data_IF_504383345491
#
_entry.id   IF_504383345491
#
_cell.length_a   1.000
_cell.length_b   1.000
_cell.length_c   1.000
_cell.angle_alpha   90.00
_cell.angle_beta   90.00
_cell.angle_gamma   90.00
#
_symmetry.space_group_name_H-M   'P 1'
#
loop_
_entity.id
_entity.type
_entity.pdbx_description
1 polymer ?
#
# COMPACT_ATOMS: atom_id res chain seq x y z
N UNK A 1 -10.20 -10.21 10.09
CA UNK A 1 -9.05 -10.32 9.56
C UNK A 1 -8.05 -10.03 8.25
N UNK A 2 -7.48 -9.34 8.09
CA UNK A 2 -6.79 -9.32 6.37
C UNK A 2 -5.96 -10.31 6.51
N UNK A 3 -5.75 -11.15 5.51
CA UNK A 3 -5.12 -12.17 5.18
C UNK A 3 -3.73 -11.72 4.26
N UNK A 4 -2.33 -12.39 4.29
CA UNK A 4 -1.52 -11.55 3.03
C UNK A 4 -1.41 -12.78 2.95
N UNK A 5 -1.13 -13.22 1.19
CA UNK A 5 -0.69 -13.74 0.12
C UNK A 5 0.70 -13.24 -0.35
N UNK A 6 1.73 -14.21 -0.46
CA UNK A 6 2.47 -13.88 -1.81
C UNK A 6 2.29 -15.18 -2.54
N UNK A 7 2.29 -14.86 -4.05
CA UNK A 7 2.35 -15.69 -5.18
C UNK A 7 3.93 -15.82 -5.60
N UNK A 8 5.05 -16.47 -5.77
CA UNK A 8 6.21 -15.92 -6.20
C UNK A 8 6.15 -15.67 -7.68
N UNK A 9 7.14 -14.57 -7.96
CA UNK A 9 8.16 -14.70 -9.13
C UNK A 9 7.88 -15.64 -10.22
N UNK A 10 7.31 -15.59 -11.51
CA UNK A 10 7.29 -16.72 -12.45
C UNK A 10 7.90 -16.12 -13.27
N UNK A 11 8.80 -16.74 -14.66
CA UNK A 11 9.58 -16.28 -15.76
C UNK A 11 8.78 -15.01 -16.22
N UNK A 12 7.06 -15.09 -16.63
CA UNK A 12 6.72 -13.95 -17.21
C UNK A 12 5.89 -12.98 -16.68
N UNK A 13 5.86 -13.07 -15.10
CA UNK A 13 5.05 -12.37 -14.16
C UNK A 13 5.98 -11.73 -12.70
N UNK A 14 5.64 -10.38 -12.25
CA UNK A 14 6.16 -10.16 -10.30
C UNK A 14 6.05 -10.79 -9.85
N UNK A 15 6.37 -11.22 -8.18
CA UNK A 15 5.86 -11.56 -7.43
C UNK A 15 4.43 -10.71 -7.18
N UNK A 16 3.62 -11.41 -6.59
CA UNK A 16 2.06 -10.93 -6.65
C UNK A 16 1.47 -10.85 -5.03
N UNK A 17 1.76 -9.98 -4.43
CA UNK A 17 1.08 -9.76 -3.04
C UNK A 17 -0.36 -9.53 -3.00
N UNK A 18 -1.16 -10.51 -2.33
CA UNK A 18 -2.30 -10.53 -2.54
C UNK A 18 -3.21 -9.99 -1.21
N UNK A 19 -4.01 -9.18 -0.86
CA UNK A 19 -4.38 -8.53 0.15
C UNK A 19 -5.86 -9.28 0.07
N UNK A 20 -6.20 -9.78 1.33
CA UNK A 20 -7.77 -10.50 1.40
C UNK A 20 -8.42 -10.08 2.57
N UNK A 21 -9.29 -9.64 2.99
CA UNK A 21 -10.27 -8.65 3.45
C UNK A 21 -10.46 -7.39 4.13
N UNK A 22 -10.81 -7.11 5.03
CA UNK A 22 -10.84 -5.93 5.57
C UNK A 22 -9.53 -5.17 5.62
N UNK A 23 -9.22 -4.13 5.71
CA UNK A 23 -8.00 -3.47 6.13
C UNK A 23 -8.71 -2.25 6.77
N UNK A 24 -8.65 -2.20 8.08
CA UNK A 24 -9.67 -1.00 8.82
C UNK A 24 -8.38 -1.40 10.01
N UNK A 25 -8.28 -0.01 10.83
CA UNK A 25 -7.22 0.27 12.00
C UNK A 25 -7.14 -0.86 13.00
N UNK A 26 -8.04 -2.05 13.03
CA UNK A 26 -7.70 -3.21 13.88
C UNK A 26 -6.72 -4.21 13.03
N UNK A 27 -7.04 -4.30 11.68
CA UNK A 27 -5.76 -5.06 11.14
C UNK A 27 -4.95 -4.94 10.40
N UNK A 28 -4.82 -3.28 10.48
CA UNK A 28 -3.45 -2.54 9.61
C UNK A 28 -2.28 -2.74 10.72
N UNK A 29 -1.97 -2.96 11.62
CA UNK A 29 -0.82 -3.23 12.30
C UNK A 29 -0.41 -4.25 12.15
N UNK A 30 -1.88 -5.85 12.48
CA UNK A 30 -1.04 -7.03 11.87
C UNK A 30 -0.73 -7.17 10.71
N UNK A 31 -1.28 -6.72 9.80
CA UNK A 31 -1.15 -6.57 8.41
C UNK A 31 0.64 -6.10 7.73
N UNK A 32 0.54 -4.93 8.80
CA UNK A 32 1.77 -4.09 8.57
C UNK A 32 3.19 -5.14 9.32
N UNK A 33 3.15 -5.94 10.15
CA UNK A 33 3.73 -6.91 10.80
C UNK A 33 3.98 -7.94 9.98
N UNK A 34 2.97 -8.38 9.41
CA UNK A 34 3.30 -9.68 8.21
C UNK A 34 3.81 -8.78 7.13
N UNK A 35 3.43 -7.49 6.70
CA UNK A 35 4.31 -7.80 5.49
C UNK A 35 5.75 -7.07 5.81
N UNK A 36 6.36 -6.60 7.12
CA UNK A 36 7.62 -6.82 7.15
C UNK A 36 8.29 -8.15 7.46
N UNK A 37 7.74 -8.90 7.72
CA UNK A 37 8.03 -10.40 7.86
C UNK A 37 8.34 -10.71 6.28
N UNK A 38 7.75 -10.86 5.55
CA UNK A 38 7.34 -11.16 4.25
C UNK A 38 8.78 -10.81 3.25
N UNK A 39 8.71 -9.63 3.16
CA UNK A 39 9.30 -8.88 2.67
C UNK A 39 10.96 -9.15 3.22
N UNK A 40 11.22 -9.37 4.18
CA UNK A 40 12.78 -9.48 4.47
C UNK A 40 13.14 -10.68 3.88
N UNK A 41 12.51 -11.63 3.76
CA UNK A 41 12.46 -13.46 2.97
C UNK A 41 12.44 -13.20 1.81
N UNK A 42 11.95 -12.02 0.88
CA UNK A 42 12.08 -12.45 -0.41
C UNK A 42 12.18 -10.89 -1.03
N UNK A 43 12.37 -10.90 -2.72
CA UNK A 43 12.86 -9.87 -3.46
C UNK A 43 12.31 -9.52 -4.88
N UNK A 44 12.06 -8.91 -4.98
CA UNK A 44 10.71 -8.36 -6.31
C UNK A 44 11.54 -8.86 -7.62
N UNK A 45 10.92 -8.62 -8.48
CA UNK A 45 9.91 -7.26 -8.71
C UNK A 45 8.25 -7.99 -8.14
N UNK A 46 7.75 -7.14 -8.19
CA UNK A 46 6.48 -7.15 -7.34
C UNK A 46 5.49 -6.52 -8.04
N UNK A 47 4.10 -7.06 -7.39
CA UNK A 47 2.99 -6.19 -7.60
C UNK A 47 1.79 -6.72 -6.74
N UNK A 48 0.97 -5.85 -6.40
CA UNK A 48 0.35 -5.78 -5.44
C UNK A 48 -1.83 -6.43 -5.38
N UNK A 49 -2.34 -7.24 -5.64
CA UNK A 49 -3.54 -7.30 -5.96
C UNK A 49 -4.55 -7.24 -4.58
N UNK A 50 -5.42 -6.23 -5.11
CA UNK A 50 -6.73 -5.74 -4.05
C UNK A 50 -7.70 -6.45 -4.65
N UNK A 51 -8.14 -7.46 -5.30
CA UNK A 51 -9.41 -8.25 -5.57
C UNK A 51 -10.30 -8.24 -4.48
N UNK A 52 -10.03 -8.84 -3.71
CA UNK A 52 -10.82 -9.54 -2.56
C UNK A 52 -10.70 -8.40 -1.11
N UNK A 53 -9.94 -7.38 -1.56
CA UNK A 53 -9.68 -6.73 -0.24
C UNK A 53 -11.38 -5.98 -0.01
N UNK A 54 -11.60 -6.06 1.11
CA UNK A 54 -13.25 -5.47 1.60
C UNK A 54 -12.68 -3.90 2.25
N UNK A 55 -13.40 -3.98 3.08
CA UNK A 55 -13.66 -2.51 3.73
C UNK A 55 -12.23 -2.23 4.10
N UNK A 56 -12.25 -0.77 4.07
CA UNK A 56 -10.48 -0.04 3.85
C UNK A 56 -11.26 1.50 4.69
N UNK A 57 -10.27 1.86 5.84
CA UNK A 57 -10.30 2.89 6.19
C UNK A 57 -8.98 3.97 6.06
N UNK A 58 -9.06 4.91 7.03
CA UNK A 58 -7.39 6.03 6.52
C UNK A 58 -6.22 4.79 7.38
N UNK A 59 -6.59 4.37 8.00
CA UNK A 59 -4.74 3.23 8.44
C UNK A 59 -4.56 1.98 7.26
N UNK A 60 -5.73 1.34 6.99
CA UNK A 60 -5.47 0.79 6.09
C UNK A 60 -5.06 1.62 4.31
N UNK A 61 -5.54 2.70 4.16
CA UNK A 61 -4.74 3.43 3.16
C UNK A 61 -3.26 3.56 3.37
N UNK A 62 -3.42 4.37 4.62
CA UNK A 62 -1.78 4.59 4.64
C UNK A 62 -1.16 3.71 4.54
N UNK A 63 -1.16 2.42 5.14
CA UNK A 63 -0.65 1.22 4.71
C UNK A 63 -0.20 0.82 3.37
N UNK A 64 -1.21 0.89 2.88
CA UNK A 64 -1.40 0.66 1.11
C UNK A 64 -0.28 1.44 -0.07
N UNK A 65 -0.49 2.84 1.02
CA UNK A 65 0.29 3.99 0.16
C UNK A 65 1.96 3.45 0.66
N UNK A 66 1.66 3.65 2.01
CA UNK A 66 3.40 3.57 2.83
C UNK A 66 3.96 1.51 1.77
N UNK A 67 2.98 0.90 1.38
CA UNK A 67 3.65 -0.03 0.86
C UNK A 67 4.09 0.08 -0.70
N UNK A 68 3.25 1.16 -1.68
CA UNK A 68 3.11 1.37 -3.13
C UNK A 68 4.69 1.94 -3.13
N UNK A 69 4.54 2.80 -2.01
CA UNK A 69 6.16 3.48 -1.76
C UNK A 69 7.11 2.98 -1.57
N UNK A 70 7.14 1.97 -0.65
CA UNK A 70 8.31 1.37 -0.43
C UNK A 70 9.00 0.33 -1.59
N UNK A 71 7.76 -0.51 -1.95
CA UNK A 71 8.12 -1.41 -3.24
C UNK A 71 8.23 -0.88 -4.89
N UNK A 72 7.87 0.05 -4.89
CA UNK A 72 7.64 1.27 -5.72
C UNK A 72 8.91 2.41 -5.96
N UNK A 73 9.83 2.37 -7.10
CA UNK A 73 10.80 3.65 -7.19
C UNK A 73 10.41 4.95 -7.62
N UNK A 74 10.79 5.95 -7.31
CA UNK A 74 10.54 7.18 -7.82
C UNK A 74 10.06 6.96 -9.77
N UNK A 75 10.80 6.20 -10.45
CA UNK A 75 10.52 6.34 -11.45
C UNK A 75 9.58 4.98 -11.74
N UNK A 76 9.13 4.02 -11.04
CA UNK A 76 8.61 3.09 -11.57
C UNK A 76 7.98 3.05 -10.39
N UNK A 77 6.21 2.69 -10.09
CA UNK A 77 5.73 2.85 -9.47
C UNK A 77 5.00 1.33 -9.37
N UNK A 78 4.38 1.15 -7.74
CA UNK A 78 4.07 -0.55 -8.02
C UNK A 78 3.12 -0.69 -8.74
N UNK A 79 3.07 -1.48 -9.28
CA UNK A 79 1.50 -2.38 -9.98
C UNK A 79 0.79 -2.73 -9.60
N UNK A 80 -0.21 -1.93 -9.21
CA UNK A 80 -1.79 -2.16 -9.13
C UNK A 80 -2.82 -2.87 -9.24
N UNK A 81 -3.35 -4.45 -9.02
CA UNK A 81 -3.99 -5.07 -10.35
C UNK A 81 -5.32 -4.96 -9.06
N UNK A 82 -6.52 -4.72 -10.20
CA UNK A 82 -8.02 -5.31 -9.27
C UNK A 82 -8.28 -4.87 -8.32
N UNK A 83 -8.29 -3.40 -8.54
CA UNK A 83 -8.79 -2.35 -7.44
C UNK A 83 -10.18 -2.51 -7.56
N UNK A 84 -10.66 -2.60 -5.84
CA UNK A 84 -12.08 -2.36 -6.02
C UNK A 84 -13.12 -0.59 -6.29
N UNK A 85 -13.76 -1.26 -6.17
CA UNK A 85 -14.71 0.95 -6.39
C UNK A 85 -14.43 1.24 -5.02
N UNK A 86 -14.66 0.88 -4.13
CA UNK A 86 -14.89 1.42 -2.77
C UNK A 86 -13.32 1.97 -2.26
N UNK A 87 -12.42 0.90 -2.49
CA UNK A 87 -10.81 1.49 -2.31
C UNK A 87 -10.54 2.57 -3.50
N UNK A 88 -10.77 2.55 -4.82
CA UNK A 88 -11.07 3.48 -5.61
C UNK A 88 -11.11 4.83 -5.19
N UNK A 89 -12.48 4.86 -4.79
CA UNK A 89 -13.37 5.90 -4.28
C UNK A 89 -12.57 7.19 -2.89
N UNK A 90 -11.72 5.93 -2.08
CA UNK A 90 -11.31 6.23 -0.87
C UNK A 90 -9.57 6.91 -1.47
N UNK A 91 -9.04 6.09 -2.37
CA UNK A 91 -7.76 6.85 -2.94
C UNK A 91 -8.29 8.47 -3.84
N UNK A 92 -9.17 8.37 -4.15
CA UNK A 92 -9.90 9.58 -4.95
C UNK A 92 -10.32 10.26 -4.01
N UNK A 93 -10.69 10.12 -2.93
CA UNK A 93 -11.56 10.95 -1.90
C UNK A 93 -10.09 11.82 -1.26
N UNK A 94 -9.15 10.91 -0.70
CA UNK A 94 -7.87 11.31 0.04
C UNK A 94 -6.75 11.87 -0.15
N UNK A 95 -6.13 11.65 -1.68
CA UNK A 95 -5.32 12.72 -2.51
C UNK A 95 -4.97 13.92 -1.62
N UNK A 96 -3.92 13.45 -1.03
CA UNK A 96 -3.64 14.52 0.04
C UNK A 96 -2.74 15.52 -0.77
N UNK A 97 -2.62 15.41 -1.89
CA UNK A 97 -1.65 16.71 -2.60
C UNK A 97 -2.49 17.64 -2.73
N UNK A 98 -3.56 17.90 -2.47
CA UNK A 98 -4.43 19.53 -2.42
C UNK A 98 -4.67 20.18 -0.93
N UNK A 99 -4.56 19.18 -0.41
CA UNK A 99 -5.03 19.78 1.10
C UNK A 99 -4.47 20.19 2.48
N UNK A 100 -2.90 19.74 1.99
CA UNK A 100 -2.19 20.15 3.23
C UNK A 100 -0.72 20.52 2.37
N UNK A 101 -0.12 21.70 2.20
CA UNK A 101 0.98 22.51 1.64
C UNK A 101 1.16 23.22 3.25
N UNK A 102 2.45 22.26 3.40
CA UNK A 102 2.90 22.82 4.85
C UNK A 102 3.66 24.16 4.31
N UNK A 103 2.96 25.25 5.25
CA UNK A 103 3.72 26.62 4.83
C UNK A 103 5.39 26.48 5.57
N UNK A 104 6.18 27.18 4.78
CA UNK A 104 7.42 27.34 4.79
C UNK A 104 8.48 27.67 6.27
N UNK A 105 9.49 26.46 5.91
CA UNK A 105 10.50 26.78 7.25
C UNK A 105 10.59 28.18 7.51
N UNK A 106 10.32 28.57 8.61
CA UNK A 106 11.08 29.81 9.11
C UNK A 106 12.53 29.54 9.31
N UNK A 107 13.76 29.58 8.64
CA UNK A 107 14.94 30.18 9.09
C UNK A 107 15.08 31.24 9.15
N UNK A 108 15.04 31.82 11.11
CA UNK A 108 15.44 32.95 11.40
C UNK A 108 16.19 32.53 12.18
N UNK A 109 17.89 32.26 11.57
CA UNK A 109 19.47 32.69 12.36
C UNK A 109 19.12 34.62 12.97
N UNK A 110 19.26 34.64 13.73
CA UNK A 110 19.65 36.48 14.28
C UNK A 110 19.99 35.96 15.56
#
# INVERSE_FOLDING_TARGET
MAHLTLHPADTDAPARLCLEGDLTIFEARDTHAALLALLAEQQGPWSLDLSALGEVDSAGLQLLLALAKSLGGESQPLPVVALTPEVGALLELLRPHELLIPSQRSACAG
#
